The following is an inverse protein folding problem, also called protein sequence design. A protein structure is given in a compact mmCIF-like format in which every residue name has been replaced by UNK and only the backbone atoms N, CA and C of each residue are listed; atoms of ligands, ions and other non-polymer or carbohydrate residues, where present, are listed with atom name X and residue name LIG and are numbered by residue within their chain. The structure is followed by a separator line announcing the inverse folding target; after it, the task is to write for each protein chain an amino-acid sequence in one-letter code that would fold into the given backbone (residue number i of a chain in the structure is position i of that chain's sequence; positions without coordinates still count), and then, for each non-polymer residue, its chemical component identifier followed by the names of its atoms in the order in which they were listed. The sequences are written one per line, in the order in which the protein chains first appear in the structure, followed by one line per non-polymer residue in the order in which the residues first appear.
data_IF_050171784220
#
_entry.id   IF_050171784220
#
_cell.length_a   1.000
_cell.length_b   1.000
_cell.length_c   1.000
_cell.angle_alpha   90.00
_cell.angle_beta   90.00
_cell.angle_gamma   90.00
#
_symmetry.space_group_name_H-M   'P 1'
#
loop_
_entity.id
_entity.type
_entity.pdbx_description
1 polymer ?
#
# COMPACT_ATOMS: atom_id res chain seq x y z
N UNK A 1 19.04 11.96 -18.01
CA UNK A 1 17.71 12.82 -18.70
C UNK A 1 17.66 13.94 -19.04
N UNK A 2 17.72 14.25 -20.57
CA UNK A 2 18.02 16.02 -20.85
C UNK A 2 16.00 16.59 -21.02
N UNK A 3 16.49 17.31 -19.94
CA UNK A 3 15.22 18.54 -19.76
C UNK A 3 14.71 19.35 -20.65
N UNK A 4 15.70 19.56 -21.62
CA UNK A 4 15.48 20.64 -22.75
C UNK A 4 14.61 19.79 -23.66
N UNK A 5 14.12 18.29 -23.83
CA UNK A 5 13.36 17.78 -24.20
C UNK A 5 11.64 17.54 -23.80
N UNK A 6 11.76 18.20 -22.56
CA UNK A 6 10.68 17.85 -21.43
C UNK A 6 10.29 19.50 -20.98
N UNK A 7 9.81 20.27 -22.18
CA UNK A 7 8.66 21.72 -22.24
C UNK A 7 7.57 21.57 -20.81
N UNK A 8 7.51 20.52 -20.82
CA UNK A 8 6.30 20.16 -19.63
C UNK A 8 6.72 19.73 -18.31
N UNK A 9 8.13 19.58 -18.02
CA UNK A 9 8.77 19.29 -16.35
C UNK A 9 8.35 20.29 -15.52
N UNK A 10 8.42 21.62 -15.95
CA UNK A 10 7.80 22.70 -15.15
C UNK A 10 6.72 22.71 -14.73
N UNK A 11 5.54 21.60 -15.14
CA UNK A 11 4.55 21.06 -14.42
C UNK A 11 5.01 20.62 -13.38
N UNK A 12 5.71 19.75 -12.74
CA UNK A 12 5.89 18.90 -11.42
C UNK A 12 6.17 19.79 -10.20
N UNK A 13 5.53 19.49 -9.19
CA UNK A 13 5.33 19.89 -7.73
C UNK A 13 6.83 19.87 -7.44
N UNK A 14 7.51 21.19 -7.02
CA UNK A 14 8.38 21.77 -7.13
C UNK A 14 8.89 20.74 -5.51
N UNK A 15 8.29 21.11 -4.58
CA UNK A 15 8.30 20.08 -3.15
C UNK A 15 8.20 18.88 -3.27
N UNK A 16 7.39 17.85 -4.14
CA UNK A 16 7.73 17.03 -4.47
C UNK A 16 9.46 16.37 -4.99
N UNK A 17 9.73 17.40 -6.26
CA UNK A 17 11.31 16.88 -6.56
C UNK A 17 12.51 17.30 -5.78
N UNK A 18 11.86 18.00 -4.44
CA UNK A 18 12.76 18.50 -3.20
C UNK A 18 12.90 17.36 -2.40
N UNK A 19 11.85 16.30 -2.35
CA UNK A 19 11.91 14.93 -1.49
C UNK A 19 12.55 13.69 -2.46
N UNK A 20 12.39 14.08 -3.45
CA UNK A 20 12.81 13.16 -4.53
C UNK A 20 14.73 12.98 -4.36
N UNK A 21 15.49 14.25 -4.52
CA UNK A 21 16.30 14.62 -4.48
C UNK A 21 17.37 13.23 -3.62
N UNK A 22 16.83 12.71 -2.49
CA UNK A 22 17.36 11.64 -1.78
C UNK A 22 17.64 10.58 -2.30
N UNK A 23 16.96 10.16 -3.25
CA UNK A 23 17.19 9.04 -4.45
C UNK A 23 18.03 9.43 -5.44
N UNK A 24 17.62 10.88 -6.41
CA UNK A 24 18.06 11.19 -7.44
C UNK A 24 19.12 12.93 -6.90
N UNK A 25 19.90 12.96 -6.59
CA UNK A 25 20.44 14.06 -6.44
C UNK A 25 20.06 15.25 -7.66
N UNK A 26 19.44 16.50 -7.41
CA UNK A 26 19.38 16.92 -8.15
C UNK A 26 18.81 16.74 -9.82
N UNK A 27 17.99 15.74 -9.37
CA UNK A 27 16.90 15.15 -10.38
C UNK A 27 17.58 14.76 -11.79
N UNK A 28 18.47 14.23 -11.89
CA UNK A 28 19.02 13.65 -12.73
C UNK A 28 19.05 12.97 -14.08
N UNK A 29 18.01 11.97 -13.33
CA UNK A 29 17.96 10.67 -14.14
C UNK A 29 16.70 10.18 -14.13
N UNK A 30 15.61 10.49 -13.12
CA UNK A 30 14.58 10.12 -13.44
C UNK A 30 13.24 11.20 -13.26
N UNK A 31 11.99 10.74 -13.94
CA UNK A 31 10.85 11.81 -13.60
C UNK A 31 9.72 11.48 -12.61
N UNK A 32 9.04 12.17 -11.91
CA UNK A 32 7.99 11.21 -11.26
C UNK A 32 6.60 10.89 -12.08
N UNK A 33 6.00 10.35 -11.72
CA UNK A 33 4.76 9.64 -12.57
C UNK A 33 3.66 9.55 -11.87
N UNK A 34 3.36 8.83 -10.93
CA UNK A 34 2.43 8.08 -9.91
C UNK A 34 3.47 8.55 -8.35
N UNK A 35 2.71 8.71 -7.38
CA UNK A 35 2.92 7.87 -6.35
C UNK A 35 1.48 7.92 -5.24
N UNK A 36 2.01 7.00 -4.08
CA UNK A 36 1.05 6.69 -3.11
C UNK A 36 1.73 6.14 -1.98
N UNK A 37 0.11 5.41 -1.02
CA UNK A 37 1.17 4.93 0.03
C UNK A 37 0.75 3.52 -0.09
N UNK A 38 2.10 3.04 0.66
CA UNK A 38 1.24 1.56 1.35
C UNK A 38 0.38 1.51 2.52
N UNK A 39 -0.58 0.94 3.08
CA UNK A 39 -1.35 0.91 4.00
C UNK A 39 -2.21 -0.43 4.36
N UNK A 40 -3.32 -0.21 4.48
CA UNK A 40 -4.61 -1.55 4.86
C UNK A 40 -5.64 -1.29 4.62
N UNK A 41 -5.62 -2.12 3.16
CA UNK A 41 -7.48 -2.14 2.45
C UNK A 41 -7.99 -3.56 3.28
N UNK A 42 -9.33 -3.08 3.56
CA UNK A 42 -9.98 -4.16 4.08
C UNK A 42 -11.28 -3.91 4.01
N UNK A 43 -12.00 -5.27 3.94
CA UNK A 43 -13.74 -5.06 4.20
C UNK A 43 -13.98 -4.63 5.50
N UNK A 44 -15.08 -3.71 5.76
CA UNK A 44 -15.71 -2.66 6.35
C UNK A 44 -16.26 -3.58 7.30
N UNK A 45 -17.17 -4.48 7.01
CA UNK A 45 -18.34 -5.14 7.40
C UNK A 45 -17.93 -6.55 8.31
N UNK A 46 -17.14 -7.57 7.02
CA UNK A 46 -15.95 -8.29 7.58
C UNK A 46 -15.19 -8.06 8.80
N UNK A 47 -14.31 -6.93 9.00
CA UNK A 47 -13.55 -6.60 9.99
C UNK A 47 -14.45 -6.28 11.20
N UNK A 48 -15.52 -5.67 11.02
CA UNK A 48 -16.39 -5.27 12.10
C UNK A 48 -17.15 -6.05 12.76
N UNK A 49 -17.41 -7.19 12.00
CA UNK A 49 -18.00 -8.61 12.70
C UNK A 49 -16.98 -9.40 13.63
N UNK A 50 -15.06 -9.51 12.85
CA UNK A 50 -14.66 -10.12 13.54
C UNK A 50 -13.35 -9.33 14.68
N UNK A 51 -13.33 -7.97 14.60
CA UNK A 51 -12.89 -7.17 15.62
C UNK A 51 -13.63 -6.09 16.29
N UNK A 52 -14.62 -5.99 15.63
CA UNK A 52 -15.69 -5.17 16.54
C UNK A 52 -15.32 -3.90 16.49
N UNK A 53 -14.72 -3.59 15.58
CA UNK A 53 -14.31 -2.23 15.07
C UNK A 53 -14.62 -1.57 13.76
N UNK A 54 -15.22 -0.35 13.90
CA UNK A 54 -15.81 0.20 12.37
C UNK A 54 -14.69 0.98 11.42
N UNK A 55 -13.50 1.23 12.17
CA UNK A 55 -12.53 1.58 11.05
C UNK A 55 -10.99 1.04 12.03
N UNK A 56 -9.97 0.57 10.93
CA UNK A 56 -8.92 0.46 11.14
C UNK A 56 -8.08 1.75 11.51
N UNK A 57 -6.81 2.03 12.02
CA UNK A 57 -6.44 2.97 12.15
C UNK A 57 -4.66 2.85 12.23
N UNK A 58 -4.16 1.17 12.76
CA UNK A 58 -3.53 1.01 12.72
C UNK A 58 -2.69 -0.46 12.41
N UNK A 59 -1.32 -0.33 12.62
CA UNK A 59 -0.70 -1.67 11.98
C UNK A 59 -1.00 -2.97 12.94
N UNK A 60 -1.26 -2.33 14.12
CA UNK A 60 -1.20 -3.42 14.77
C UNK A 60 -2.54 -4.47 14.60
N UNK A 61 -3.24 -4.03 13.95
CA UNK A 61 -4.46 -5.12 13.13
C UNK A 61 -3.54 -6.42 12.50
N UNK A 62 -2.55 -6.36 11.86
CA UNK A 62 -1.83 -6.88 10.98
C UNK A 62 -0.87 -7.34 11.62
N UNK A 63 -0.07 -7.04 12.89
CA UNK A 63 1.30 -7.18 13.28
C UNK A 63 1.52 -7.87 14.69
N UNK A 64 -0.26 -7.70 14.99
CA UNK A 64 -0.17 -8.09 16.62
C UNK A 64 -1.07 -9.67 16.50
N UNK A 65 -0.13 -10.62 17.03
CA UNK A 65 -1.31 -11.95 16.99
C UNK A 65 -2.63 -12.01 17.39
N UNK A 66 -3.01 -11.62 18.17
CA UNK A 66 -4.41 -11.52 19.14
C UNK A 66 -5.38 -10.76 17.84
N UNK A 67 -5.12 -10.32 17.23
CA UNK A 67 -5.66 -9.31 16.24
C UNK A 67 -5.41 -10.35 14.53
N UNK A 68 -4.63 -10.46 14.45
CA UNK A 68 -4.50 -11.14 13.04
C UNK A 68 -5.09 -12.64 12.95
N UNK A 69 -5.05 -13.23 14.48
CA UNK A 69 -5.62 -14.34 14.47
C UNK A 69 -6.93 -14.36 14.40
N UNK A 70 -7.64 -13.42 14.91
CA UNK A 70 -9.02 -13.82 14.97
C UNK A 70 -9.55 -13.22 13.29
N UNK A 71 -8.71 -12.39 12.83
CA UNK A 71 -8.69 -11.88 11.07
C UNK A 71 -8.74 -13.66 10.27
N UNK A 72 -7.79 -14.33 10.97
CA UNK A 72 -7.64 -15.63 10.00
C UNK A 72 -8.20 -16.55 10.64
N UNK A 73 -8.82 -16.47 11.62
CA UNK A 73 -10.02 -17.32 11.96
C UNK A 73 -11.06 -18.19 11.03
N UNK A 74 -11.79 -19.37 10.72
CA UNK A 74 -12.51 -19.65 9.69
C UNK A 74 -13.60 -19.43 11.17
N UNK A 75 -14.72 -18.57 10.69
CA UNK A 75 -15.87 -18.71 11.61
C UNK A 75 -16.32 -19.32 12.54
N UNK A 76 -15.43 -19.54 13.45
CA UNK A 76 -16.18 -20.20 14.99
C UNK A 76 -15.86 -19.09 16.05
N UNK A 77 -16.18 -18.80 16.77
CA UNK A 77 -16.58 -17.76 17.81
C UNK A 77 -17.53 -18.90 18.22
N UNK A 78 -17.14 -19.41 19.50
CA UNK A 78 -17.70 -19.93 20.56
C UNK A 78 -18.41 -18.78 21.12
N UNK A 79 -19.06 -18.53 22.06
CA UNK A 79 -20.02 -17.63 22.96
C UNK A 79 -20.17 -18.52 23.70
N UNK A 80 -20.12 -18.16 25.07
CA UNK A 80 -20.06 -18.63 26.31
C UNK A 80 -21.38 -18.91 27.18
N UNK A 81 -21.99 -18.87 26.26
CA UNK A 81 -23.62 -19.34 26.45
C UNK A 81 -24.77 -19.67 25.08
N UNK A 82 -25.18 -21.06 25.13
CA UNK A 82 -25.79 -21.46 24.14
C UNK A 82 -27.42 -20.69 23.90
N UNK A 83 -27.82 -19.06 24.25
CA UNK A 83 -28.62 -18.60 24.11
C UNK A 83 -28.08 -16.89 22.92
N UNK A 84 -26.80 -16.99 23.30
CA UNK A 84 -26.03 -16.47 21.89
C UNK A 84 -25.94 -17.56 20.73
N UNK A 85 -25.75 -18.54 20.58
CA UNK A 85 -25.35 -19.53 19.77
C UNK A 85 -26.50 -19.33 18.72
N UNK A 86 -27.83 -19.56 19.14
CA UNK A 86 -28.51 -19.52 18.09
C UNK A 86 -28.63 -18.16 16.83
N UNK A 87 -28.51 -16.48 17.41
CA UNK A 87 -28.01 -15.64 16.30
C UNK A 87 -27.08 -15.65 16.16
N UNK A 88 -25.86 -16.13 16.41
CA UNK A 88 -24.62 -16.25 15.94
C UNK A 88 -24.38 -17.56 14.88
N UNK A 89 -25.30 -18.56 14.63
CA UNK A 89 -25.68 -19.15 14.07
C UNK A 89 -26.18 -18.98 12.59
N UNK A 90 -26.71 -18.35 13.06
CA UNK A 90 -27.63 -17.32 11.83
C UNK A 90 -27.02 -16.23 10.82
N UNK A 91 -25.49 -15.61 11.24
CA UNK A 91 -24.45 -15.03 10.88
C UNK A 91 -23.64 -16.02 10.24
N UNK A 92 -23.14 -17.28 10.96
CA UNK A 92 -22.59 -17.92 10.54
C UNK A 92 -22.17 -18.07 8.89
N UNK A 93 -23.18 -17.88 7.84
CA UNK A 93 -23.05 -18.01 6.61
C UNK A 93 -22.54 -15.89 6.07
N UNK A 94 -22.43 -15.32 7.13
CA UNK A 94 -21.42 -14.09 6.63
C UNK A 94 -20.49 -14.34 7.22
N UNK A 95 -19.88 -15.23 7.88
CA UNK A 95 -18.30 -15.29 8.28
C UNK A 95 -17.71 -16.30 7.35
N UNK A 96 -17.85 -16.41 6.43
CA UNK A 96 -16.86 -16.38 5.11
C UNK A 96 -15.84 -16.08 5.66
N UNK A 97 -14.52 -17.17 5.82
CA UNK A 97 -13.27 -17.18 6.17
C UNK A 97 -12.38 -15.58 6.12
N UNK A 98 -12.26 -15.28 7.34
CA UNK A 98 -11.99 -13.37 6.97
C UNK A 98 -10.16 -13.94 6.75
N UNK A 99 -9.39 -13.53 5.27
CA UNK A 99 -8.50 -13.99 4.50
C UNK A 99 -6.96 -12.56 4.97
N UNK A 100 -6.37 -12.76 5.03
CA UNK A 100 -5.20 -12.13 5.36
C UNK A 100 -4.44 -11.67 4.71
N UNK A 101 -3.77 -11.05 3.28
CA UNK A 101 -2.77 -10.99 2.62
C UNK A 101 -2.18 -9.90 2.74
N UNK A 102 -0.58 -10.10 2.54
CA UNK A 102 0.67 -9.27 2.85
C UNK A 102 1.41 -9.20 1.14
N UNK A 103 1.93 -7.96 1.05
CA UNK A 103 2.56 -7.93 -0.02
C UNK A 103 3.60 -9.29 -0.27
N UNK A 104 3.93 -9.21 -1.40
CA UNK A 104 5.31 -10.31 -1.65
C UNK A 104 6.52 -9.58 -2.03
N UNK A 105 6.57 -8.63 -0.60
CA UNK A 105 7.89 -7.47 -0.74
C UNK A 105 8.75 -7.48 0.41
N UNK A 106 9.95 -7.31 0.35
CA UNK A 106 10.88 -7.31 1.77
C UNK A 106 10.49 -6.12 2.23
N UNK A 107 11.19 -5.05 0.69
CA UNK A 107 11.18 -3.63 1.01
C UNK A 107 9.96 -2.96 1.36
N UNK A 108 8.90 -3.60 1.08
CA UNK A 108 7.15 -2.59 1.66
C UNK A 108 7.13 -3.58 3.64
N UNK A 109 7.20 -4.86 3.44
CA UNK A 109 6.88 -5.42 4.80
C UNK A 109 8.13 -5.27 5.97
N UNK A 110 9.20 -5.16 5.60
CA UNK A 110 10.20 -5.03 6.88
C UNK A 110 10.08 -3.92 7.10
N UNK A 111 9.72 -2.55 6.72
CA UNK A 111 10.21 -1.42 6.93
C UNK A 111 8.95 -0.69 7.48
N UNK A 112 7.82 -1.57 7.11
CA UNK A 112 6.51 -1.14 7.77
C UNK A 112 6.53 -2.12 9.19
N UNK A 113 6.88 -3.22 9.58
CA UNK A 113 7.19 -3.53 10.56
C UNK A 113 8.34 -3.06 11.54
N UNK A 114 9.28 -2.33 11.28
CA UNK A 114 10.29 -1.40 11.81
C UNK A 114 9.75 -0.16 12.20
N UNK A 115 8.59 0.47 11.11
CA UNK A 115 8.11 1.61 11.71
C UNK A 115 7.03 1.22 12.36
N UNK A 116 6.44 0.15 12.75
CA UNK A 116 5.44 0.29 13.47
C UNK A 116 6.20 -0.09 15.24
N UNK A 117 7.27 -1.23 14.96
CA UNK A 117 7.95 -0.87 16.32
C UNK A 117 8.54 0.36 16.65
N UNK A 118 8.76 1.60 16.09
CA UNK A 118 9.00 2.85 16.23
C UNK A 118 10.91 2.59 15.79
N UNK A 119 11.19 1.67 15.32
CA UNK A 119 12.60 1.94 14.79
C UNK A 119 12.24 2.40 13.31
N UNK A 120 13.80 3.23 12.94
CA UNK A 120 14.30 4.05 11.73
C UNK A 120 13.83 2.69 10.43
N UNK A 121 13.03 3.03 9.58
CA UNK A 121 12.42 2.37 8.44
C UNK A 121 13.32 1.75 7.55
N UNK A 122 14.56 2.28 7.40
CA UNK A 122 15.82 2.60 6.54
C UNK A 122 16.75 2.23 7.31
N UNK A 123 16.56 1.43 8.23
CA UNK A 123 17.63 0.94 9.26
C UNK A 123 18.83 0.45 8.87
N UNK A 124 20.31 0.91 9.29
CA UNK A 124 21.34 -0.33 8.60
C UNK A 124 21.46 -0.99 9.42
N UNK A 125 20.96 -0.97 10.56
CA UNK A 125 21.39 -1.81 12.04
C UNK A 125 20.66 -3.63 11.66
N UNK A 126 21.44 -4.83 11.49
CA UNK A 126 20.89 -6.01 11.65
C UNK A 126 20.48 -6.15 12.82
N UNK A 127 20.28 -5.56 14.07
CA UNK A 127 19.76 -6.46 15.29
C UNK A 127 18.42 -5.87 14.81
N UNK A 128 17.44 -4.61 14.34
CA UNK A 128 16.28 -4.37 14.29
C UNK A 128 15.58 -4.81 13.03
N UNK A 129 16.37 -5.44 12.11
CA UNK A 129 15.73 -6.79 10.88
C UNK A 129 15.59 -7.75 11.73
N UNK A 130 16.25 -8.13 12.48
CA UNK A 130 15.91 -9.75 13.62
C UNK A 130 14.97 -9.50 14.22
N UNK A 131 14.83 -8.07 14.72
CA UNK A 131 13.33 -7.63 15.39
C UNK A 131 12.16 -7.80 15.29
N UNK A 132 12.38 -7.57 13.58
CA UNK A 132 11.58 -7.20 12.57
C UNK A 132 10.83 -8.65 12.04
N UNK A 133 11.90 -9.59 12.34
CA UNK A 133 11.87 -10.82 11.35
C UNK A 133 11.11 -11.71 12.37
N UNK A 134 11.52 -11.26 13.72
CA UNK A 134 10.71 -12.18 14.54
C UNK A 134 9.31 -11.85 14.94
N UNK A 135 9.56 -10.69 14.68
CA UNK A 135 7.52 -10.41 14.92
C UNK A 135 6.59 -10.73 13.81
N UNK A 136 7.44 -10.70 12.38
CA UNK A 136 6.54 -11.20 11.55
C UNK A 136 6.74 -13.01 11.47
N UNK A 137 7.44 -13.56 12.17
CA UNK A 137 7.76 -15.10 12.17
C UNK A 137 6.54 -15.45 13.08
N UNK A 138 5.64 -14.62 13.94
CA UNK A 138 4.69 -15.03 15.04
C UNK A 138 3.91 -14.94 14.84
N UNK A 139 3.68 -13.95 14.09
CA UNK A 139 2.00 -13.66 12.81
C UNK A 139 1.68 -14.61 11.62
N UNK A 140 3.21 -15.21 11.20
CA UNK A 140 3.02 -16.01 10.23
C UNK A 140 2.09 -16.89 9.33
N UNK A 141 1.55 -18.06 10.72
CA UNK A 141 0.88 -19.08 10.58
C UNK A 141 -0.83 -18.51 10.37
N UNK A 142 -0.99 -17.21 10.37
CA UNK A 142 -2.04 -16.32 9.99
C UNK A 142 -2.47 -15.72 8.99
N UNK A 143 -1.02 -15.83 8.01
CA UNK A 143 -1.49 -14.86 6.77
C UNK A 143 -1.92 -16.02 5.53
N UNK A 144 -2.72 -15.85 5.17
CA UNK A 144 -3.14 -16.56 3.84
C UNK A 144 -2.46 -16.60 3.28
N UNK A 145 -1.56 -15.53 2.23
CA UNK A 145 -0.56 -15.30 1.62
C UNK A 145 0.30 -14.48 1.03
N UNK A 146 1.24 -14.39 0.20
CA UNK A 146 2.33 -13.37 0.23
C UNK A 146 2.23 -13.07 -1.57
N UNK A 147 1.48 -12.08 -1.63
CA UNK A 147 1.01 -11.94 -3.35
C UNK A 147 0.86 -10.27 -3.66
N UNK A 148 1.62 -9.33 -4.44
CA UNK A 148 1.63 -7.75 -4.57
C UNK A 148 0.21 -7.75 -5.27
N UNK A 149 -0.40 -8.49 -5.99
CA UNK A 149 -1.68 -8.25 -7.17
C UNK A 149 -2.55 -8.76 -6.47
N UNK A 150 -2.64 -10.38 -6.78
CA UNK A 150 -4.08 -10.59 -6.28
C UNK A 150 -5.01 -10.23 -5.25
N UNK A 151 -4.48 -9.77 -4.24
CA UNK A 151 -5.37 -9.22 -3.13
C UNK A 151 -6.45 -8.37 -3.60
N UNK A 152 -6.18 -7.48 -4.76
CA UNK A 152 -7.10 -6.46 -5.47
C UNK A 152 -8.54 -6.96 -5.95
N UNK A 153 -8.45 -8.58 -6.46
CA UNK A 153 -9.42 -8.90 -6.80
C UNK A 153 -9.95 -10.03 -6.07
N UNK A 154 -9.19 -10.46 -4.86
CA UNK A 154 -9.60 -11.29 -3.39
C UNK A 154 -10.50 -9.95 -2.68
N UNK A 155 -10.11 -8.81 -2.51
CA UNK A 155 -11.12 -8.14 -1.57
C UNK A 155 -12.24 -7.47 -2.32
N UNK A 156 -12.32 -7.53 -3.39
CA UNK A 156 -13.24 -6.85 -4.58
C UNK A 156 -14.27 -7.99 -4.73
N UNK A 157 -13.82 -9.36 -4.51
CA UNK A 157 -14.77 -10.53 -4.45
C UNK A 157 -15.74 -10.88 -2.44
N UNK A 158 -14.41 -10.17 -1.59
CA UNK A 158 -15.05 -10.54 -0.31
C UNK A 158 -14.29 -12.03 -0.46
N UNK A 159 -13.03 -12.28 -0.74
CA UNK A 159 -12.17 -13.94 -0.49
C UNK A 159 -11.49 -13.82 0.56
N UNK A 160 -11.41 -12.29 0.72
CA UNK A 160 -10.22 -11.97 2.20
C UNK A 160 -10.92 -10.96 2.85
N UNK A 161 -10.32 -10.32 3.70
CA UNK A 161 -10.92 -9.02 4.52
C UNK A 161 -9.95 -8.08 4.64
N UNK A 162 -8.78 -8.69 4.78
CA UNK A 162 -7.73 -7.33 5.04
C UNK A 162 -6.66 -7.69 4.28
N UNK A 163 -5.93 -6.62 3.72
CA UNK A 163 -4.43 -6.76 2.60
C UNK A 163 -4.09 -5.90 3.48
N UNK A 164 -2.13 -5.97 3.67
CA UNK A 164 -1.12 -4.72 3.65
C UNK A 164 -1.74 -4.31 1.64
N UNK A 165 -1.59 -3.16 1.68
CA UNK A 165 -1.72 -3.12 0.50
C UNK A 165 -1.06 -1.39 -0.48
N UNK A 166 -1.34 -1.24 -1.70
CA UNK A 166 -1.17 0.08 -2.08
C UNK A 166 -2.83 0.47 -2.03
N UNK A 167 -2.58 2.23 -2.27
CA UNK A 167 -3.68 2.90 -1.88
C UNK A 167 -4.22 2.92 -3.01
N UNK A 168 -4.03 2.92 -4.24
CA UNK A 168 -4.75 2.62 -5.64
C UNK A 168 -5.20 1.61 -5.75
N UNK A 169 -4.54 0.74 -5.39
CA UNK A 169 -5.09 -0.90 -5.94
C UNK A 169 -5.99 -1.11 -4.86
N UNK A 170 -6.48 -0.77 -3.64
CA UNK A 170 -7.36 -0.85 -2.88
C UNK A 170 -8.92 0.08 -3.37
N UNK A 171 -8.49 1.13 -3.73
CA UNK A 171 -9.60 2.08 -4.63
C UNK A 171 -9.69 0.80 -5.73
N UNK A 172 -9.19 0.59 -7.11
CA UNK A 172 -9.50 -0.22 -7.52
C UNK A 172 -10.18 -1.62 -7.46
N UNK A 173 -9.75 -1.80 -6.09
CA UNK A 173 -10.94 -3.17 -5.86
C UNK A 173 -11.88 -2.15 -5.05
N UNK A 174 -12.15 -1.16 -4.40
CA UNK A 174 -13.63 -1.07 -4.20
C UNK A 174 -14.10 -0.82 -5.68
N UNK A 175 -14.05 -0.25 -6.70
CA UNK A 175 -14.50 0.51 -8.00
C UNK A 175 -15.14 -1.36 -8.80
N UNK A 176 -14.61 -2.56 -8.55
CA UNK A 176 -14.83 -3.51 -8.66
C UNK A 176 -15.57 -4.11 -8.38
N UNK A 177 -15.79 -3.67 -6.95
CA UNK A 177 -16.28 -4.12 -5.65
C UNK A 177 -18.11 -3.73 -6.04
N UNK A 178 -18.08 -2.59 -6.45
CA UNK A 178 -19.35 -1.50 -6.46
C UNK A 178 -19.95 -2.01 -7.95
N UNK A 179 -19.20 -2.09 -9.00
CA UNK A 179 -19.78 -2.34 -10.04
C UNK A 179 -20.20 -3.63 -10.30
N UNK A 180 -19.48 -4.85 -9.47
CA UNK A 180 -20.10 -6.13 -9.11
C UNK A 180 -21.21 -6.17 -8.76
N UNK A 181 -21.91 -5.28 -8.00
CA UNK A 181 -23.11 -4.83 -6.98
C UNK A 181 -23.53 -6.47 -6.19
N UNK A 182 -22.19 -6.21 -5.56
CA UNK A 182 -22.23 -7.21 -4.21
C UNK A 182 -22.18 -7.28 -2.75
N UNK A 183 -22.27 -5.93 -2.74
CA UNK A 183 -22.36 -4.76 -1.46
C UNK A 183 -21.29 -5.28 -0.80
N UNK A 184 -20.28 -5.35 -1.44
CA UNK A 184 -18.85 -5.38 -0.68
C UNK A 184 -18.19 -4.01 -0.23
N UNK A 185 -18.29 -3.86 0.73
CA UNK A 185 -17.46 -2.43 1.33
C UNK A 185 -16.01 -2.57 1.61
N UNK A 186 -15.41 -2.08 0.91
CA UNK A 186 -13.49 -1.43 1.33
C UNK A 186 -13.29 -0.31 1.54
N UNK A 187 -11.98 -0.31 2.43
CA UNK A 187 -12.02 1.10 2.97
C UNK A 187 -10.30 0.87 2.71
N UNK A 188 -9.52 1.67 2.85
CA UNK A 188 -7.98 2.06 3.11
C UNK A 188 -7.75 3.00 4.07
N UNK A 189 -6.69 2.68 4.39
CA UNK A 189 -6.30 3.55 6.08
C UNK A 189 -4.86 3.46 5.61
N UNK A 190 -4.44 4.88 5.88
CA UNK A 190 -2.81 4.57 6.28
C UNK A 190 -2.32 4.99 7.73
N UNK A 191 -2.33 4.06 8.16
CA UNK A 191 -2.01 3.98 9.44
C UNK A 191 -1.73 4.97 10.65
N UNK A 192 -1.81 5.19 11.67
CA UNK A 192 -1.29 6.06 12.58
C UNK A 192 0.05 6.18 12.79
N UNK A 193 0.81 5.11 13.11
CA UNK A 193 2.11 5.16 12.77
C UNK A 193 2.72 5.70 11.23
N UNK A 194 2.44 6.12 10.46
CA UNK A 194 2.36 6.07 9.25
C UNK A 194 2.48 4.81 8.87
N UNK A 195 2.78 5.25 7.08
CA UNK A 195 3.08 3.98 6.11
C UNK A 195 4.40 4.54 5.10
N UNK A 196 4.77 3.54 4.12
CA UNK A 196 5.39 4.29 3.15
C UNK A 196 5.15 4.89 2.23
N UNK A 197 5.39 6.02 1.57
CA UNK A 197 5.11 6.88 0.91
C UNK A 197 6.33 6.90 -0.09
N UNK A 198 6.03 6.23 -1.17
CA UNK A 198 6.52 5.71 -2.62
C UNK A 198 6.04 6.64 -3.97
N UNK A 199 7.17 6.95 -5.08
CA UNK A 199 7.24 7.48 -6.09
C UNK A 199 7.63 6.43 -6.89
N UNK A 200 6.99 6.21 -8.06
CA UNK A 200 6.87 5.64 -9.44
C UNK A 200 7.72 6.78 -10.20
N UNK A 201 8.67 6.27 -10.92
CA UNK A 201 9.84 7.02 -11.57
C UNK A 201 9.89 6.58 -13.21
N UNK A 202 9.67 7.67 -13.98
CA UNK A 202 10.18 6.82 -15.14
C UNK A 202 11.59 7.44 -15.77
N UNK A 203 12.33 6.59 -15.96
CA UNK A 203 13.77 6.38 -16.44
C UNK A 203 14.07 6.21 -17.60
N UNK A 204 14.82 6.93 -18.48
CA UNK A 204 15.67 6.39 -20.09
C UNK A 204 16.72 5.55 -19.56
N UNK A 205 16.53 4.17 -20.16
CA UNK A 205 18.16 3.44 -19.94
C UNK A 205 19.44 4.36 -20.75
N UNK A 206 20.30 3.71 -19.85
CA UNK A 206 21.75 4.17 -20.75
C UNK A 206 21.98 4.28 -22.15
N UNK A 207 21.40 2.50 -22.59
CA UNK A 207 21.75 2.19 -23.82
C UNK A 207 20.97 2.31 -24.78
N UNK A 208 19.41 2.83 -24.45
CA UNK A 208 18.04 3.03 -24.96
C UNK A 208 18.92 3.89 -26.59
N UNK A 209 18.11 3.25 -27.65
CA UNK A 209 18.22 3.80 -29.04
C UNK A 209 17.37 4.66 -29.55
N UNK A 210 16.18 5.13 -28.32
CA UNK A 210 15.04 5.62 -29.30
C UNK A 210 14.81 6.99 -28.38
N UNK A 211 15.70 7.78 -27.42
CA UNK A 211 15.84 8.78 -26.73
C UNK A 211 14.32 9.36 -27.10
N UNK A 212 14.73 10.13 -28.20
CA UNK A 212 13.87 11.44 -28.46
C UNK A 212 12.30 10.76 -28.40
N UNK A 213 11.90 9.54 -28.53
CA UNK A 213 10.70 9.03 -28.35
C UNK A 213 10.16 8.78 -26.99
N UNK A 214 11.15 8.08 -26.38
CA UNK A 214 11.05 8.15 -24.69
C UNK A 214 11.02 9.52 -24.18
N UNK A 215 11.72 10.15 -24.44
CA UNK A 215 11.39 11.93 -23.73
C UNK A 215 9.80 12.75 -24.53
N UNK A 216 9.37 12.07 -25.59
CA UNK A 216 8.37 12.23 -25.91
C UNK A 216 7.07 11.97 -25.01
N UNK A 217 7.18 10.53 -24.91
CA UNK A 217 6.60 10.14 -23.90
C UNK A 217 6.27 10.42 -23.01
N UNK A 218 7.83 11.10 -21.93
CA UNK A 218 7.59 11.42 -20.59
C UNK A 218 6.74 12.84 -20.56
N UNK A 219 7.10 13.97 -21.83
CA UNK A 219 6.84 14.79 -21.92
C UNK A 219 5.15 14.44 -22.20
N UNK A 220 4.89 14.03 -22.94
CA UNK A 220 3.22 13.85 -22.99
C UNK A 220 2.93 13.46 -21.72
N UNK A 221 3.12 12.63 -20.86
CA UNK A 221 2.68 12.88 -19.89
C UNK A 221 2.56 13.61 -18.15
N UNK A 222 3.48 14.50 -18.72
CA UNK A 222 3.61 15.69 -17.96
C UNK A 222 2.53 16.97 -17.98
N UNK A 223 1.90 16.16 -19.50
CA UNK A 223 0.64 16.97 -19.31
C UNK A 223 -0.05 16.93 -18.18
N UNK A 224 -0.79 18.17 -17.97
CA UNK A 224 -1.74 18.20 -16.60
C UNK A 224 -2.71 17.70 -17.06
N UNK A 225 -3.71 17.37 -18.62
CA UNK A 225 -4.61 16.20 -18.58
C UNK A 225 -4.39 15.28 -19.60
N UNK A 226 -3.68 14.54 -19.83
CA UNK A 226 -3.44 13.26 -19.89
C UNK A 226 -2.63 12.90 -18.45
N UNK A 227 -2.07 13.36 -17.46
CA UNK A 227 -2.04 12.43 -15.96
C UNK A 227 -3.19 12.72 -15.53
N UNK A 228 -4.11 13.34 -15.49
CA UNK A 228 -5.39 13.67 -14.87
C UNK A 228 -6.31 12.20 -15.03
N UNK A 229 -6.27 11.59 -16.65
CA UNK A 229 -7.09 10.53 -16.99
C UNK A 229 -6.17 9.29 -16.53
N UNK A 230 -5.15 9.36 -16.74
CA UNK A 230 -4.36 8.33 -15.72
C UNK A 230 -4.78 7.84 -14.34
N UNK A 231 -4.54 9.06 -13.66
CA UNK A 231 -5.05 9.29 -11.89
C UNK A 231 -6.30 9.21 -11.76
N UNK A 232 -7.48 9.45 -12.52
CA UNK A 232 -8.67 9.17 -12.85
C UNK A 232 -9.56 7.62 -13.01
N UNK A 233 -8.09 6.99 -13.30
CA UNK A 233 -8.51 5.37 -13.69
C UNK A 233 -7.79 4.48 -12.64
N UNK A 234 -6.26 4.59 -11.89
CA UNK A 234 -6.15 3.80 -12.03
C UNK A 234 -6.10 4.46 -9.96
N UNK A 235 -6.34 5.42 -9.34
CA UNK A 235 -6.69 5.86 -8.73
C UNK A 235 -5.22 6.09 -7.60
N UNK A 236 -4.16 6.32 -8.49
CA UNK A 236 -3.11 7.15 -7.52
C UNK A 236 -2.76 8.73 -7.85
N UNK A 237 -2.41 9.49 -6.93
CA UNK A 237 -2.04 10.45 -7.25
C UNK A 237 -0.87 10.62 -7.94
N UNK A 238 -0.53 11.83 -8.49
CA UNK A 238 0.26 12.37 -9.34
C UNK A 238 1.29 13.56 -9.00
N UNK A 239 2.52 13.69 -9.63
CA UNK A 239 2.93 14.98 -9.31
C UNK A 239 2.76 16.24 -9.75
N UNK A 240 1.63 16.37 -10.85
CA UNK A 240 1.68 17.62 -11.15
C UNK A 240 0.10 18.47 -10.67
N UNK A 241 0.54 19.29 -9.62
CA UNK A 241 -0.71 19.96 -8.88
C UNK A 241 -1.98 20.31 -10.19
N UNK A 242 -1.19 21.28 -11.20
CA UNK A 242 -2.46 21.72 -12.45
C UNK A 242 -3.12 20.23 -13.15
N UNK A 243 -2.81 19.17 -12.69
CA UNK A 243 -3.78 17.98 -13.02
C UNK A 243 -5.18 17.97 -12.36
N UNK A 244 -5.07 18.94 -10.76
CA UNK A 244 -6.03 18.57 -10.19
C UNK A 244 -7.22 19.43 -10.82
N UNK A 245 -7.25 20.59 -11.74
CA UNK A 245 -8.35 21.30 -12.61
C UNK A 245 -9.55 19.93 -13.32
N UNK A 246 -8.58 19.04 -13.55
CA UNK A 246 -9.46 17.67 -15.10
C UNK A 246 -9.74 16.53 -14.46
N UNK A 247 -9.27 16.35 -13.03
CA UNK A 247 -9.36 14.71 -12.18
C UNK A 247 -10.76 15.26 -12.29
N UNK A 248 -11.51 13.75 -11.91
CA UNK A 248 -12.63 13.06 -10.75
C UNK A 248 -12.06 14.04 -9.62
N UNK A 249 -13.11 14.75 -8.97
CA UNK A 249 -13.37 15.64 -7.40
C UNK A 249 -13.22 14.14 -6.86
N UNK A 250 -13.73 13.01 -6.50
CA UNK A 250 -14.19 12.19 -5.93
C UNK A 250 -12.48 11.17 -5.49
N UNK A 251 -11.88 11.78 -6.70
CA UNK A 251 -10.41 11.13 -6.93
C UNK A 251 -9.61 12.50 -6.27
N UNK A 252 -9.55 13.32 -6.45
CA UNK A 252 -8.65 14.44 -5.91
C UNK A 252 -9.07 14.96 -4.26
N UNK A 253 -10.26 14.38 -3.89
CA UNK A 253 -10.23 14.68 -2.51
C UNK A 253 -10.53 13.84 -1.82
N UNK A 254 -10.02 12.69 -2.48
CA UNK A 254 -10.26 11.47 -1.40
C UNK A 254 -8.76 11.41 -0.30
N UNK A 255 -8.84 11.61 0.65
CA UNK A 255 -7.75 11.70 1.60
C UNK A 255 -6.51 10.17 1.12
N UNK A 256 -7.22 9.30 0.58
CA UNK A 256 -6.63 7.89 0.75
C UNK A 256 -5.45 8.31 -1.01
N UNK A 257 -5.72 8.97 -1.47
CA UNK A 257 -5.35 9.45 -2.68
C UNK A 257 -4.45 10.69 -2.75
N UNK A 258 -4.97 11.71 -2.28
CA UNK A 258 -4.19 12.80 -1.78
C UNK A 258 -4.32 13.13 -0.15
N UNK A 259 -3.60 12.44 0.63
CA UNK A 259 -3.36 12.44 1.84
C UNK A 259 -3.05 14.44 2.26
N UNK A 260 -3.80 14.69 3.64
CA UNK A 260 -3.61 16.31 3.69
C UNK A 260 -1.93 15.76 4.39
N UNK A 261 -1.22 17.45 4.53
CA UNK A 261 0.16 17.31 5.19
C UNK A 261 0.59 16.30 6.32
N UNK A 262 -0.96 16.77 7.47
CA UNK A 262 -0.59 16.08 8.71
C UNK A 262 0.19 14.39 8.87
N UNK A 263 -0.74 13.71 7.47
CA UNK A 263 -0.63 12.64 7.00
C UNK A 263 0.67 12.27 6.35
N UNK A 264 1.27 13.36 5.59
CA UNK A 264 1.88 12.59 4.92
C UNK A 264 3.59 13.06 6.03
N UNK A 265 3.24 13.75 7.27
CA UNK A 265 4.21 14.30 7.54
C UNK A 265 4.73 12.85 8.77
N UNK A 266 4.14 12.19 8.52
CA UNK A 266 4.32 10.74 9.47
C UNK A 266 4.85 9.30 8.59
N UNK A 267 4.56 9.62 7.56
CA UNK A 267 4.77 9.03 6.41
C UNK A 267 6.65 8.47 5.82
N UNK A 268 7.03 7.75 5.75
CA UNK A 268 8.62 7.91 5.73
C UNK A 268 8.56 7.26 4.01
N UNK A 269 9.66 7.60 3.70
CA UNK A 269 10.44 7.62 2.08
C UNK A 269 11.79 6.15 2.42
N UNK A 270 11.36 5.16 1.78
CA UNK A 270 12.71 4.26 1.34
C UNK A 270 13.65 4.82 0.72
N UNK A 271 14.91 4.69 1.36
CA UNK A 271 16.25 5.63 0.36
C UNK A 271 16.99 3.99 0.33
N UNK A 272 18.04 4.00 -0.67
CA UNK A 272 19.02 3.04 -1.43
C UNK A 272 19.71 2.94 -0.04
N UNK A 273 19.72 1.25 0.10
CA UNK A 273 20.30 1.08 1.57
C UNK A 273 21.38 -0.12 1.08
N UNK A 274 22.52 -0.09 2.06
CA UNK A 274 23.37 -1.10 1.91
C UNK A 274 23.48 -2.07 1.11
N UNK A 275 24.28 -2.72 0.05
CA UNK A 275 23.70 -4.11 -0.05
C UNK A 275 23.87 -5.49 0.56
N UNK A 276 24.88 -5.19 1.65
CA UNK A 276 24.49 -5.99 3.28
C UNK A 276 23.28 -5.88 3.39
N UNK A 277 22.62 -4.75 3.50
CA UNK A 277 21.08 -4.46 4.62
C UNK A 277 20.05 -5.21 3.20
N UNK A 278 20.22 -4.76 2.15
CA UNK A 278 19.39 -5.64 0.74
C UNK A 278 19.77 -6.84 0.98
N UNK A 279 20.53 -7.83 0.79
CA UNK A 279 20.51 -9.42 1.19
C UNK A 279 20.15 -10.04 2.34
N UNK A 280 20.11 -9.04 3.27
CA UNK A 280 20.10 -9.38 4.75
C UNK A 280 18.02 -9.33 4.89
N UNK A 281 17.58 -8.02 4.27
CA UNK A 281 16.03 -8.07 4.08
C UNK A 281 15.53 -9.32 3.12
N UNK A 282 16.51 -9.57 2.32
CA UNK A 282 15.68 -10.84 1.01
C UNK A 282 15.96 -12.17 2.17
N UNK A 283 17.11 -12.24 2.90
CA UNK A 283 16.85 -13.59 3.46
C UNK A 283 16.02 -13.85 4.99
N UNK A 284 15.77 -12.94 5.10
CA UNK A 284 14.83 -12.55 6.37
C UNK A 284 13.17 -12.62 5.99
N UNK A 285 13.29 -12.08 4.80
CA UNK A 285 11.88 -12.43 4.04
C UNK A 285 11.55 -14.00 3.34
N UNK A 286 12.53 -13.98 2.65
CA UNK A 286 12.64 -15.71 2.45
C UNK A 286 12.15 -16.34 3.60
N UNK A 287 12.75 -16.40 4.78
CA UNK A 287 12.38 -16.95 5.81
C UNK A 287 11.11 -17.00 6.55
N UNK A 288 10.72 -15.90 6.57
CA UNK A 288 9.68 -15.69 6.63
C UNK A 288 8.05 -16.09 5.80
N UNK A 289 8.41 -15.82 4.39
CA UNK A 289 7.18 -16.42 3.41
C UNK A 289 7.46 -17.76 3.43
N UNK A 290 8.48 -18.80 4.02
CA UNK A 290 8.76 -20.34 4.33
C UNK A 290 8.28 -20.86 5.30
N UNK A 291 8.27 -19.58 6.66
CA UNK A 291 7.34 -20.79 8.04
C UNK A 291 6.23 -20.66 7.70
N UNK A 292 5.61 -22.30 8.32
CA UNK A 292 3.99 -22.29 8.15
C UNK A 292 4.03 -22.07 9.93
#
# INVERSE_FOLDING_TARGET
LDKSLLPNYKNLAPALLKRLEKNDPGNHYAVPYLWGTNGIGYNVDKVKAVLGVDKIDSWAVLFEPENIKKLSSCGVAFLDSADEMLPAMLNYKKLSSCGVAFLDSADEMLPAMLNYLGLDPNSTKEADYKKAEAKLMAIRPYVTYFHSSKYITDLANGDICVAAGFSGDVFQARSRAEEAGKGVKLAYSIPKEGGNLWFDMLAIPADSKNVKAASAFINYMLDPKVIAQVSDEVGYANPNPASGEFMDQKIRTDAAVYPPQEVLDRLFVNSELPPKVQRLMTRSWTKVKSGK
#
